data_IF_863489404808
#
_entry.id   IF_863489404808
#
_cell.length_a   1.000
_cell.length_b   1.000
_cell.length_c   1.000
_cell.angle_alpha   90.00
_cell.angle_beta   90.00
_cell.angle_gamma   90.00
#
_symmetry.space_group_name_H-M   'P 1'
#
loop_
_entity.id
_entity.type
_entity.pdbx_description
1 polymer ?
#
# COMPACT_ATOMS: atom_id res chain seq x y z
N UNK A 1 -12.41 -7.86 9.63
CA UNK A 1 -11.40 -7.79 9.25
C UNK A 1 -9.95 -8.21 9.67
N UNK A 2 -8.74 -8.74 9.59
CA UNK A 2 -8.05 -8.53 10.59
C UNK A 2 -6.91 -7.17 10.30
N UNK A 3 -7.01 -6.58 11.59
CA UNK A 3 -5.64 -4.76 11.59
C UNK A 3 -4.43 -5.92 11.89
N UNK A 4 -3.23 -4.96 11.67
CA UNK A 4 -2.00 -5.64 11.72
C UNK A 4 -1.15 -3.52 11.59
N UNK A 5 -0.28 -3.82 12.49
CA UNK A 5 0.29 -2.64 12.91
C UNK A 5 1.66 -2.85 11.58
N UNK A 6 2.32 -1.53 10.88
CA UNK A 6 3.31 -2.13 10.30
C UNK A 6 4.38 -1.11 9.97
N UNK A 7 5.55 -0.62 10.11
CA UNK A 7 6.58 0.51 9.75
C UNK A 7 6.60 0.36 8.63
N UNK A 8 6.46 1.10 7.48
CA UNK A 8 6.52 1.08 5.88
C UNK A 8 7.46 2.26 6.06
N UNK A 9 8.88 2.06 5.36
CA UNK A 9 9.65 2.99 5.19
C UNK A 9 9.24 3.65 3.85
N UNK A 10 9.04 4.87 3.93
CA UNK A 10 8.65 5.83 2.68
C UNK A 10 9.75 6.75 2.51
N UNK A 11 8.96 7.87 1.07
CA UNK A 11 9.81 9.07 0.71
C UNK A 11 8.54 10.25 1.12
N UNK A 12 9.40 11.11 1.63
CA UNK A 12 8.32 12.34 0.98
C UNK A 12 9.14 13.45 0.93
N UNK A 13 8.02 14.23 0.09
CA UNK A 13 9.09 15.08 -0.43
C UNK A 13 8.04 16.50 -0.83
N UNK A 14 8.73 17.50 -0.22
CA UNK A 14 7.75 18.53 0.41
C UNK A 14 8.14 19.74 -0.95
N UNK A 15 6.67 20.45 -1.79
CA UNK A 15 6.56 21.16 -2.42
C UNK A 15 5.61 22.28 -1.97
N UNK A 16 5.75 23.56 -3.04
CA UNK A 16 5.19 24.52 -2.26
C UNK A 16 3.52 24.49 -2.01
N UNK A 17 3.04 24.81 -0.76
CA UNK A 17 1.80 24.39 -0.10
C UNK A 17 1.36 22.56 -0.46
N UNK A 18 2.17 21.73 -0.94
CA UNK A 18 1.93 20.47 -1.03
C UNK A 18 3.01 19.24 -0.34
N UNK A 19 2.50 18.31 -0.15
CA UNK A 19 3.64 17.13 0.47
C UNK A 19 2.91 15.45 -0.16
N UNK A 20 4.50 15.18 -1.24
CA UNK A 20 3.58 13.95 -1.97
C UNK A 20 4.54 12.67 -0.73
N UNK A 21 3.96 12.22 0.14
CA UNK A 21 4.72 10.38 -0.04
C UNK A 21 4.35 9.54 -0.83
N UNK A 22 5.52 8.72 -0.87
CA UNK A 22 5.72 7.48 -1.88
C UNK A 22 6.05 6.23 -0.98
N UNK A 23 5.90 5.10 -1.25
CA UNK A 23 6.07 3.74 -0.47
C UNK A 23 5.70 2.62 -1.27
N UNK A 24 6.94 1.74 -1.19
CA UNK A 24 6.28 0.55 -1.80
C UNK A 24 6.87 -0.97 -0.40
N UNK A 25 6.19 -1.32 -0.45
CA UNK A 25 6.38 -3.01 0.59
C UNK A 25 5.35 -4.15 0.16
N UNK A 26 6.17 -5.02 0.65
CA UNK A 26 5.42 -6.52 0.42
C UNK A 26 4.48 -6.70 1.47
N UNK A 27 3.27 -7.35 0.94
CA UNK A 27 2.42 -7.71 2.27
C UNK A 27 2.32 -9.24 1.86
N UNK A 28 1.57 -9.94 2.90
CA UNK A 28 1.21 -11.10 2.92
C UNK A 28 0.28 -11.27 3.08
N UNK A 29 -0.49 -11.92 2.27
CA UNK A 29 -1.69 -11.98 2.49
C UNK A 29 -2.73 -12.97 3.84
N UNK A 30 -2.09 -14.16 4.14
CA UNK A 30 -2.06 -14.93 4.83
C UNK A 30 -2.37 -14.36 6.21
N UNK A 31 -1.25 -12.91 6.05
CA UNK A 31 -1.42 -12.20 7.73
C UNK A 31 -2.57 -11.45 7.81
N UNK A 32 -3.50 -11.05 6.84
CA UNK A 32 -5.27 -11.12 7.09
C UNK A 32 -6.03 -12.06 7.01
N UNK A 33 -5.83 -13.32 6.91
CA UNK A 33 -6.32 -14.19 6.82
C UNK A 33 -7.08 -14.94 5.37
N UNK A 34 -6.50 -13.82 4.72
CA UNK A 34 -6.35 -14.30 2.89
C UNK A 34 -5.82 -15.26 2.69
N UNK A 35 -7.07 -16.14 1.67
CA UNK A 35 -6.10 -17.99 1.47
C UNK A 35 -5.66 -17.02 0.01
N UNK A 36 -4.16 -17.60 -0.51
CA UNK A 36 -3.75 -17.33 -1.31
C UNK A 36 -4.64 -18.20 -2.92
N UNK A 37 -4.97 -17.66 -3.50
CA UNK A 37 -5.36 -18.32 -5.05
C UNK A 37 -4.31 -19.19 -5.40
N UNK A 38 -4.45 -20.82 -5.16
CA UNK A 38 -3.61 -21.67 -5.35
C UNK A 38 -3.52 -22.08 -7.01
N UNK A 39 -4.63 -21.92 -7.89
CA UNK A 39 -4.23 -21.94 -9.24
C UNK A 39 -5.30 -21.05 -10.29
N UNK A 40 -4.71 -20.39 -10.24
CA UNK A 40 -4.90 -18.77 -11.70
C UNK A 40 -4.86 -19.31 -13.01
N UNK A 41 -6.17 -19.81 -13.89
CA UNK A 41 -5.63 -20.57 -14.96
C UNK A 41 -4.34 -21.99 -15.07
N UNK A 42 -4.77 -22.67 -14.05
CA UNK A 42 -4.40 -24.08 -14.49
C UNK A 42 -3.24 -24.19 -14.04
N UNK A 43 -2.44 -22.99 -14.21
CA UNK A 43 -0.91 -23.52 -14.78
C UNK A 43 0.13 -22.69 -13.73
N UNK A 44 -0.60 -21.25 -13.16
CA UNK A 44 -0.18 -20.64 -12.33
C UNK A 44 -0.10 -20.47 -11.12
N UNK A 45 0.70 -20.32 -10.44
CA UNK A 45 0.71 -20.65 -8.69
C UNK A 45 1.15 -19.08 -8.60
N UNK A 46 -0.09 -18.31 -7.48
CA UNK A 46 0.01 -17.26 -7.50
C UNK A 46 0.75 -17.53 -6.14
N UNK A 47 1.78 -16.54 -5.81
CA UNK A 47 2.70 -16.45 -4.21
C UNK A 47 1.71 -15.48 -3.15
N UNK A 48 1.96 -16.14 -2.30
CA UNK A 48 0.71 -15.14 -0.88
C UNK A 48 1.42 -13.72 -0.52
N UNK A 49 2.76 -13.15 -1.39
CA UNK A 49 3.29 -12.04 -1.37
C UNK A 49 2.79 -11.20 -2.30
N UNK A 50 1.87 -10.67 -1.87
CA UNK A 50 1.93 -9.33 -3.01
C UNK A 50 2.67 -7.68 -2.80
N UNK A 51 3.44 -7.22 -4.11
CA UNK A 51 3.59 -5.71 -3.44
C UNK A 51 2.32 -4.46 -3.93
N UNK A 52 2.91 -3.79 -2.32
CA UNK A 52 1.69 -2.80 -2.38
C UNK A 52 2.74 -1.55 -2.77
N UNK A 53 2.13 -0.32 -3.62
CA UNK A 53 2.64 0.95 -3.98
C UNK A 53 1.49 1.50 -3.28
N UNK A 54 1.93 2.67 -3.03
CA UNK A 54 1.17 3.47 -1.88
C UNK A 54 1.61 5.27 -2.08
N UNK A 55 1.03 5.92 -3.05
CA UNK A 55 1.00 7.33 -3.47
C UNK A 55 0.21 8.33 -3.40
N UNK A 56 0.96 9.08 -1.96
CA UNK A 56 -0.35 10.08 -1.25
C UNK A 56 0.45 11.59 -1.79
N UNK A 57 -0.66 12.29 -2.23
CA UNK A 57 -0.32 14.12 -2.08
C UNK A 57 -1.30 14.65 -1.09
N UNK A 58 -1.04 15.42 -0.54
CA UNK A 58 -1.40 16.26 0.60
C UNK A 58 -1.15 17.86 -0.21
N UNK A 59 -2.70 18.52 -0.17
CA UNK A 59 -2.31 19.64 -0.21
C UNK A 59 -3.10 20.50 1.01
N UNK A 60 -2.89 21.72 1.13
CA UNK A 60 -3.35 22.79 2.06
C UNK A 60 -4.63 22.47 1.94
N UNK A 61 -5.71 22.45 2.89
CA UNK A 61 -7.53 22.72 2.79
C UNK A 61 -7.54 24.36 2.35
N UNK A 62 -7.70 24.79 1.13
CA UNK A 62 -7.86 26.52 1.03
C UNK A 62 -9.56 26.57 1.82
N UNK A 63 -8.40 27.27 2.81
CA UNK A 63 -9.56 27.83 3.95
C UNK A 63 -10.52 28.37 2.94
N UNK A 64 -12.55 27.91 2.92
CA UNK A 64 -12.90 28.63 2.22
C UNK A 64 -13.94 29.66 2.87
N UNK A 65 -13.28 30.87 2.44
CA UNK A 65 -13.90 31.91 3.47
C UNK A 65 -15.13 32.55 3.13
#
# INVERSE_FOLDING_TARGET
>A
GQTRDDTIPGTVVLGPGTAQAAAAFPLDMRDYGIKPPTRFLGIVRVEPVVGITVELTFGQPTATK
#
